data_IF_951735132638
#
_entry.id   IF_951735132638
#
_cell.length_a   1.000
_cell.length_b   1.000
_cell.length_c   1.000
_cell.angle_alpha   90.00
_cell.angle_beta   90.00
_cell.angle_gamma   90.00
#
_symmetry.space_group_name_H-M   'P 1'
#
loop_
_entity.id
_entity.type
_entity.pdbx_description
1 polymer ?
#
# COMPACT_ATOMS: atom_id res chain seq x y z
N UNK A 1 5.12 -7.05 -9.33
CA UNK A 1 4.44 -6.81 -8.35
C UNK A 1 3.50 -7.35 -7.41
N UNK A 2 4.00 -8.93 -6.78
CA UNK A 2 3.54 -9.17 -5.80
C UNK A 2 3.36 -9.17 -4.58
N UNK A 3 4.80 -8.47 -4.21
CA UNK A 3 5.48 -8.03 -2.69
C UNK A 3 4.43 -6.80 -2.08
N UNK A 4 3.69 -6.16 -2.79
CA UNK A 4 2.75 -5.29 -1.97
C UNK A 4 1.88 -5.57 -0.90
N UNK A 5 1.33 -6.48 -0.79
CA UNK A 5 0.78 -7.49 0.38
C UNK A 5 1.36 -8.10 1.12
N UNK A 6 2.75 -8.25 1.14
CA UNK A 6 3.52 -8.85 2.33
C UNK A 6 3.51 -8.53 3.81
N UNK A 7 3.08 -7.23 3.64
CA UNK A 7 3.03 -6.44 5.06
C UNK A 7 1.57 -7.24 6.10
N UNK A 8 0.30 -7.32 4.94
CA UNK A 8 -0.63 -8.02 5.15
C UNK A 8 -0.58 -9.60 5.28
N UNK A 9 0.11 -10.50 4.63
CA UNK A 9 0.14 -11.47 5.20
C UNK A 9 1.14 -12.02 6.09
N UNK A 10 2.40 -11.10 6.75
CA UNK A 10 2.98 -11.16 7.56
C UNK A 10 1.94 -11.12 9.10
N UNK A 11 0.84 -10.18 9.24
CA UNK A 11 0.54 -10.56 10.17
C UNK A 11 -0.91 -11.23 10.17
N UNK A 12 -1.26 -12.29 8.66
CA UNK A 12 -1.43 -13.02 9.42
C UNK A 12 -3.50 -12.82 8.46
N UNK A 13 -3.17 -12.07 7.90
CA UNK A 13 -4.92 -11.80 7.42
C UNK A 13 -5.35 -12.96 6.30
N UNK A 14 -4.76 -13.58 5.94
CA UNK A 14 -4.97 -15.05 4.97
C UNK A 14 -4.93 -14.47 3.60
N UNK A 15 -3.65 -13.57 3.10
CA UNK A 15 -3.59 -13.39 1.60
C UNK A 15 -2.28 -14.19 1.11
N UNK A 16 -2.14 -14.86 -0.02
CA UNK A 16 -0.73 -15.65 -0.17
C UNK A 16 -0.63 -15.02 -1.89
N UNK A 17 0.29 -15.23 -2.44
CA UNK A 17 0.91 -15.15 -3.67
C UNK A 17 0.89 -16.30 -4.37
N UNK A 18 0.07 -16.64 -5.02
CA UNK A 18 -0.25 -17.36 -6.09
C UNK A 18 0.44 -17.29 -7.40
N UNK A 19 1.34 -18.26 -7.72
CA UNK A 19 2.11 -18.34 -9.29
C UNK A 19 1.40 -18.04 -10.24
N UNK A 20 1.45 -17.06 -11.32
CA UNK A 20 0.59 -17.15 -12.05
C UNK A 20 -1.11 -16.12 -12.01
N UNK A 21 -0.90 -16.05 -10.58
CA UNK A 21 -2.25 -15.22 -10.68
C UNK A 21 -2.11 -13.71 -9.85
N UNK A 22 -1.54 -13.70 -8.71
CA UNK A 22 -0.92 -12.79 -7.96
C UNK A 22 -1.49 -12.83 -6.79
N UNK A 23 -1.72 -12.38 -5.82
CA UNK A 23 -2.23 -11.80 -4.53
C UNK A 23 -3.62 -12.76 -4.93
N UNK A 24 -4.01 -13.53 -3.51
CA UNK A 24 -5.08 -14.31 -3.32
C UNK A 24 -5.61 -13.79 -2.07
N UNK A 25 -6.37 -13.69 -1.55
CA UNK A 25 -7.13 -14.13 0.09
C UNK A 25 -7.94 -15.05 0.12
N UNK A 26 -7.58 -15.80 0.99
CA UNK A 26 -8.38 -17.35 1.72
C UNK A 26 -9.39 -16.84 1.58
N UNK A 27 -10.13 -15.93 2.64
CA UNK A 27 -11.46 -15.20 3.10
C UNK A 27 -11.16 -13.89 2.66
N UNK A 28 -11.91 -13.52 1.63
CA UNK A 28 -11.75 -12.16 1.39
C UNK A 28 -12.38 -11.04 2.48
N UNK A 29 -12.31 -9.98 2.62
CA UNK A 29 -12.88 -8.65 3.51
C UNK A 29 -14.09 -8.46 3.26
N UNK A 30 -15.03 -8.48 3.81
CA UNK A 30 -16.65 -8.64 4.02
C UNK A 30 -17.22 -7.54 4.94
N UNK A 31 -17.03 -7.91 5.87
CA UNK A 31 -17.60 -7.00 7.19
C UNK A 31 -16.50 -6.53 7.67
N UNK A 32 -17.20 -5.44 8.70
CA UNK A 32 -16.41 -4.69 10.33
C UNK A 32 -15.73 -6.04 10.81
N UNK A 33 -16.14 -7.21 11.27
CA UNK A 33 -15.47 -8.15 11.84
C UNK A 33 -14.11 -8.57 11.13
N UNK A 34 -13.73 -8.50 9.99
CA UNK A 34 -12.29 -8.51 9.00
C UNK A 34 -11.08 -7.85 9.87
N UNK A 35 -11.78 -6.71 10.27
CA UNK A 35 -10.65 -5.52 10.64
C UNK A 35 -9.78 -6.19 11.61
N UNK A 36 -10.51 -7.84 12.58
CA UNK A 36 -9.97 -7.97 13.76
C UNK A 36 -8.75 -8.79 13.28
N UNK A 37 -8.70 -9.37 11.93
CA UNK A 37 -7.62 -10.52 11.22
C UNK A 37 -6.31 -9.14 10.47
N UNK A 38 -6.66 -8.20 10.54
CA UNK A 38 -5.50 -7.15 10.34
C UNK A 38 -5.12 -6.26 11.69
N UNK A 39 -3.82 -6.87 12.62
CA UNK A 39 -3.87 -6.23 13.39
C UNK A 39 -2.75 -5.54 13.47
N UNK A 40 -1.78 -4.76 14.22
CA UNK A 40 -0.61 -3.78 14.08
C UNK A 40 0.25 -4.50 14.01
N UNK A 41 0.72 -4.23 12.77
CA UNK A 41 2.02 -4.58 12.12
C UNK A 41 3.28 -4.66 13.13
N UNK A 42 3.78 -4.76 13.18
CA UNK A 42 4.92 -5.28 14.58
C UNK A 42 6.36 -5.41 13.36
N UNK A 43 6.79 -4.74 12.83
CA UNK A 43 8.09 -5.21 12.31
C UNK A 43 8.96 -6.32 12.72
N UNK A 44 9.41 -6.28 13.66
CA UNK A 44 10.15 -7.27 14.78
C UNK A 44 9.76 -8.34 15.02
N UNK A 45 8.01 -8.47 14.69
CA UNK A 45 7.56 -9.83 15.76
C UNK A 45 6.76 -10.64 14.47
N UNK A 46 6.50 -9.92 13.21
CA UNK A 46 5.47 -10.39 11.63
C UNK A 46 6.44 -10.54 10.53
N UNK A 47 7.82 -9.74 10.85
CA UNK A 47 8.45 -9.51 9.52
C UNK A 47 9.86 -9.15 9.56
N UNK A 48 10.50 -10.02 10.76
CA UNK A 48 11.87 -9.80 11.00
C UNK A 48 12.39 -9.44 9.88
N UNK A 49 12.76 -10.37 9.12
CA UNK A 49 13.50 -10.94 8.00
C UNK A 49 13.66 -9.67 7.01
N UNK A 50 12.82 -8.52 6.68
CA UNK A 50 12.59 -7.28 5.80
C UNK A 50 13.62 -6.40 6.14
N UNK A 51 13.81 -5.71 7.23
CA UNK A 51 14.97 -5.49 7.82
C UNK A 51 16.21 -5.36 8.19
N UNK A 52 16.53 -6.77 8.12
CA UNK A 52 17.50 -7.51 7.60
C UNK A 52 18.13 -7.45 6.35
N UNK A 53 16.88 -8.02 5.19
CA UNK A 53 17.11 -7.77 3.56
C UNK A 53 17.74 -6.38 3.49
N UNK A 54 16.98 -5.60 3.94
CA UNK A 54 17.21 -4.36 3.54
C UNK A 54 19.02 -3.70 4.00
N UNK A 55 19.44 -4.54 4.97
CA UNK A 55 20.79 -4.10 5.69
C UNK A 55 21.57 -4.58 5.06
N UNK A 56 21.43 -6.00 4.73
CA UNK A 56 21.88 -6.45 3.43
C UNK A 56 22.25 -6.25 2.34
N UNK A 57 21.52 -5.68 1.70
CA UNK A 57 21.42 -4.84 0.19
C UNK A 57 22.03 -3.44 0.67
N UNK A 58 21.87 -2.79 1.35
CA UNK A 58 22.70 -1.54 1.71
C UNK A 58 24.03 -1.61 1.51
N UNK A 59 24.56 -2.84 2.26
CA UNK A 59 26.08 -3.19 2.29
C UNK A 59 26.34 -3.57 1.48
N UNK A 60 25.97 -4.66 0.25
CA UNK A 60 26.11 -4.85 -1.10
C UNK A 60 26.10 -3.91 -1.78
N UNK A 61 25.20 -2.45 -1.99
CA UNK A 61 24.80 -2.38 -3.20
C UNK A 61 25.96 -0.64 -3.14
N UNK A 62 26.58 -0.70 -2.12
CA UNK A 62 27.91 0.39 -2.24
C UNK A 62 26.86 1.88 -1.89
N UNK A 63 27.19 2.52 -3.22
CA UNK A 63 26.88 4.01 -3.10
C UNK A 63 26.02 3.96 -3.80
N UNK A 64 25.16 2.90 -4.55
CA UNK A 64 23.32 2.63 -5.33
C UNK A 64 22.79 2.99 -4.03
N UNK A 65 21.76 4.00 -3.82
CA UNK A 65 20.32 4.10 -3.55
C UNK A 65 19.20 2.70 -3.34
N UNK A 66 19.48 2.06 -2.43
CA UNK A 66 17.94 1.07 -2.25
C UNK A 66 17.25 2.03 -1.99
N UNK A 67 15.77 1.56 -2.94
CA UNK A 67 14.50 2.28 -2.78
C UNK A 67 13.13 1.29 -2.32
N UNK A 68 13.09 1.16 -1.02
CA UNK A 68 11.95 0.59 -0.35
C UNK A 68 10.90 0.89 -0.84
N UNK A 69 9.62 0.02 -0.66
CA UNK A 69 8.72 0.31 -0.99
C UNK A 69 7.48 -0.49 -0.11
N UNK A 70 6.14 0.47 -0.30
CA UNK A 70 4.71 -0.78 0.21
C UNK A 70 3.64 -0.63 -0.77
N UNK A 71 2.48 -1.11 -0.65
CA UNK A 71 1.57 -1.02 -1.59
C UNK A 71 0.61 0.34 -0.65
N UNK A 72 0.30 0.67 -1.51
CA UNK A 72 -0.55 1.84 -1.44
C UNK A 72 -2.34 1.45 -0.53
N UNK A 73 -2.85 1.71 0.31
CA UNK A 73 -3.96 1.08 1.24
C UNK A 73 -5.34 0.82 0.54
N UNK A 74 -5.48 2.15 -1.00
CA UNK A 74 -6.55 1.17 -1.69
C UNK A 74 -6.23 0.74 -2.45
N UNK A 75 -5.00 0.37 -3.48
CA UNK A 75 -4.22 -0.93 -4.09
C UNK A 75 -4.34 -2.37 -3.36
N UNK A 76 -4.15 -2.30 -1.99
CA UNK A 76 -4.01 -3.61 -0.34
C UNK A 76 -5.33 -3.79 -0.09
N UNK A 77 -6.21 -2.63 -0.31
CA UNK A 77 -7.73 -3.05 0.35
C UNK A 77 -8.48 -4.12 -1.21
N UNK A 78 -8.42 -3.61 -2.06
CA UNK A 78 -8.80 -3.98 -3.22
C UNK A 78 -8.25 -5.43 -3.10
N UNK A 79 -7.24 -6.17 -3.30
CA UNK A 79 -7.07 -7.41 -2.92
C UNK A 79 -7.78 -8.05 -2.33
N UNK A 80 -7.50 -7.54 -1.09
CA UNK A 80 -8.59 -8.07 0.25
C UNK A 80 -9.77 -8.26 -0.20
N UNK A 81 -10.67 -7.17 -0.65
CA UNK A 81 -12.15 -7.43 -0.87
C UNK A 81 -12.15 -8.44 -1.91
N UNK A 82 -11.73 -7.60 -3.29
CA UNK A 82 -11.83 -8.75 -4.21
C UNK A 82 -11.35 -10.19 -4.21
N UNK A 83 -10.39 -10.81 -3.18
CA UNK A 83 -9.89 -11.46 -2.84
C UNK A 83 -8.95 -12.40 -3.69
N UNK A 84 -8.59 -11.81 -5.28
CA UNK A 84 -7.95 -12.29 -6.14
C UNK A 84 -8.01 -11.06 -7.26
N UNK A 85 -6.64 -10.96 -8.05
CA UNK A 85 -6.99 -9.55 -9.31
C UNK A 85 -8.02 -9.35 -9.85
N UNK A 86 -8.18 -8.20 -10.22
CA UNK A 86 -9.86 -7.99 -10.64
C UNK A 86 -9.72 -7.21 -11.80
N UNK A 87 -10.18 -6.61 -12.42
CA UNK A 87 -10.52 -5.79 -13.73
C UNK A 87 -11.77 -5.02 -13.55
N UNK A 88 -12.55 -5.20 -12.35
CA UNK A 88 -13.84 -4.50 -12.47
C UNK A 88 -14.08 -3.38 -11.17
N UNK A 89 -13.25 -4.52 -10.45
CA UNK A 89 -13.09 -3.93 -8.67
C UNK A 89 -14.46 -3.45 -8.31
N UNK A 90 -16.13 -4.68 -8.51
CA UNK A 90 -16.81 -4.50 -8.25
C UNK A 90 -17.53 -4.64 -6.72
N UNK A 91 -16.63 -5.16 -5.62
CA UNK A 91 -16.81 -5.39 -5.24
C UNK A 91 -16.03 -4.63 -3.95
N UNK A 92 -15.04 -3.70 -4.05
CA UNK A 92 -14.14 -2.71 -3.84
C UNK A 92 -15.22 -1.60 -4.15
N UNK A 93 -15.61 -1.11 -5.58
CA UNK A 93 -16.30 -0.48 -5.51
C UNK A 93 -17.83 -0.10 -4.81
N UNK A 94 -18.66 -1.54 -4.44
CA UNK A 94 -19.68 -1.51 -3.65
C UNK A 94 -19.31 -1.39 -2.15
N UNK A 95 -18.41 -1.82 -1.51
CA UNK A 95 -18.08 -1.42 -0.24
C UNK A 95 -17.55 0.20 -0.39
N UNK A 96 -17.41 0.32 -0.89
CA UNK A 96 -17.01 2.16 -1.28
C UNK A 96 -17.75 3.25 -1.08
N UNK A 97 -18.82 2.68 -1.65
CA UNK A 97 -19.91 3.43 -1.71
C UNK A 97 -21.03 3.34 -0.95
N UNK A 98 -21.38 1.68 -0.52
CA UNK A 98 -22.68 1.45 0.28
C UNK A 98 -22.14 1.53 1.45
N UNK A 99 -21.17 1.14 2.11
CA UNK A 99 -20.07 1.16 3.55
C UNK A 99 -19.46 1.95 3.84
N UNK A 100 -19.25 3.57 3.50
CA UNK A 100 -17.90 4.36 3.31
C UNK A 100 -17.21 4.03 4.68
N UNK A 101 -17.90 4.30 5.29
CA UNK A 101 -17.09 3.82 7.43
C UNK A 101 -16.50 2.73 7.12
N UNK A 102 -17.05 1.52 6.61
CA UNK A 102 -16.22 0.58 6.92
C UNK A 102 -14.85 0.83 5.92
N UNK A 103 -15.10 0.98 5.10
CA UNK A 103 -14.01 1.11 3.85
C UNK A 103 -12.74 2.19 4.11
N UNK A 104 -13.38 3.32 4.61
CA UNK A 104 -12.35 3.68 5.12
C UNK A 104 -11.84 3.94 6.71
N UNK A 105 -11.80 3.02 7.40
CA UNK A 105 -11.67 2.32 8.69
C UNK A 105 -10.96 1.28 7.94
N UNK A 106 -11.05 0.42 6.86
CA UNK A 106 -10.05 -0.32 6.39
C UNK A 106 -8.74 0.36 5.86
N UNK A 107 -8.84 1.52 5.00
CA UNK A 107 -8.14 1.79 4.50
C UNK A 107 -7.19 2.40 5.33
N UNK A 108 -7.21 2.89 6.64
CA UNK A 108 -6.97 3.57 7.69
C UNK A 108 -5.97 2.39 8.25
N UNK A 109 -6.64 1.34 8.76
CA UNK A 109 -5.61 0.22 8.98
C UNK A 109 -4.62 -0.24 8.26
N UNK A 110 -5.26 0.15 6.97
CA UNK A 110 -3.61 -0.40 5.96
C UNK A 110 -2.95 0.42 5.59
N UNK A 111 -3.10 1.76 6.02
CA UNK A 111 -2.36 3.15 6.06
C UNK A 111 -1.62 2.66 7.23
N UNK A 112 -1.62 2.19 8.81
CA UNK A 112 -1.13 2.33 9.98
C UNK A 112 0.13 0.54 9.44
N UNK A 113 -0.36 0.07 8.85
CA UNK A 113 0.33 -0.90 8.21
C UNK A 113 1.50 -0.61 7.19
N UNK A 114 1.13 0.17 6.22
CA UNK A 114 2.03 0.46 5.03
C UNK A 114 3.25 1.71 6.42
N UNK A 115 2.61 2.08 7.05
CA UNK A 115 3.67 3.12 7.87
C UNK A 115 4.81 2.35 8.33
N UNK A 116 4.23 1.46 9.04
CA UNK A 116 5.33 0.38 10.20
C UNK A 116 6.23 0.02 9.00
N UNK A 117 5.43 -0.52 7.92
CA UNK A 117 6.60 -1.51 7.31
C UNK A 117 7.64 -0.22 6.31
N UNK A 118 7.25 0.86 5.99
CA UNK A 118 7.87 1.92 5.33
C UNK A 118 8.78 2.57 6.10
N UNK A 119 8.87 2.97 7.69
CA UNK A 119 10.03 3.34 8.55
C UNK A 119 10.67 2.09 9.19
N UNK A 120 10.19 0.97 9.10
CA UNK A 120 11.00 -0.12 9.16
C UNK A 120 12.18 0.11 7.78
N UNK A 121 11.31 -0.13 6.76
CA UNK A 121 12.82 -0.28 5.67
C UNK A 121 13.50 1.07 5.62
N UNK A 122 12.93 2.65 5.90
CA UNK A 122 13.82 2.94 5.58
C UNK A 122 15.14 3.32 7.24
N UNK A 123 14.55 2.76 8.07
CA UNK A 123 15.52 2.95 9.73
C UNK A 123 16.04 1.57 9.60
N UNK A 124 16.18 0.72 8.53
CA UNK A 124 17.37 -0.48 7.76
C UNK A 124 18.17 0.13 7.29
N UNK A 125 17.46 1.48 6.89
CA UNK A 125 18.71 1.82 5.35
C UNK A 125 18.41 2.22 4.02
N UNK A 126 16.83 2.30 3.87
CA UNK A 126 16.52 2.37 2.24
C UNK A 126 16.31 3.98 2.60
N UNK A 127 17.33 4.36 1.10
CA UNK A 127 17.37 5.92 0.75
C UNK A 127 16.40 6.86 0.21
N UNK A 128 15.31 5.87 -0.50
CA UNK A 128 14.25 6.49 -0.77
C UNK A 128 12.88 5.51 -0.77
N UNK A 129 11.38 5.85 -0.77
CA UNK A 129 10.58 5.00 -0.69
C UNK A 129 9.56 5.26 -1.31
N UNK A 130 8.79 3.76 -2.36
CA UNK A 130 8.04 4.38 -2.94
C UNK A 130 6.44 3.42 -2.66
N UNK A 131 5.12 4.31 -2.74
CA UNK A 131 3.96 3.85 -2.93
C UNK A 131 3.05 3.67 -3.76
N UNK A 132 2.82 2.35 -3.90
CA UNK A 132 2.58 1.58 -5.09
C UNK A 132 1.10 1.58 -5.16
N UNK A 133 -0.06 2.80 -5.68
CA UNK A 133 -1.33 2.49 -6.18
C UNK A 133 -1.78 2.14 -7.05
N UNK A 134 -1.34 0.59 -7.60
CA UNK A 134 -1.45 0.02 -8.98
C UNK A 134 -2.83 0.51 -9.48
N UNK A 135 -3.88 0.28 -8.78
CA UNK A 135 -5.22 0.32 -8.78
C UNK A 135 -5.58 2.17 -9.02
N UNK A 136 -5.40 2.98 -8.45
CA UNK A 136 -5.80 3.97 -8.54
C UNK A 136 -6.82 4.84 -9.62
N UNK A 137 -5.99 4.33 -10.95
CA UNK A 137 -6.34 4.74 -12.23
C UNK A 137 -7.52 4.70 -12.49
N UNK A 138 -8.89 3.19 -11.50
CA UNK A 138 -9.92 2.66 -11.94
C UNK A 138 -10.79 3.76 -11.24
N UNK A 139 -10.35 5.09 -10.57
CA UNK A 139 -11.40 5.95 -9.86
C UNK A 139 -11.20 7.25 -10.83
N UNK A 140 -12.26 7.93 -11.02
CA UNK A 140 -12.78 9.24 -11.11
C UNK A 140 -12.01 10.20 -10.15
N UNK A 141 -11.50 11.31 -10.43
CA UNK A 141 -10.62 12.23 -9.78
C UNK A 141 -11.26 11.97 -8.47
N UNK A 142 -12.98 12.78 -8.24
CA UNK A 142 -13.46 13.12 -6.91
C UNK A 142 -13.35 12.13 -6.46
N UNK A 143 -13.88 10.37 -7.22
CA UNK A 143 -13.86 9.65 -6.20
C UNK A 143 -12.29 9.33 -5.25
N UNK A 144 -11.44 9.52 -6.16
CA UNK A 144 -9.98 9.67 -5.74
C UNK A 144 -10.00 10.52 -4.54
N UNK A 145 -9.94 11.86 -4.66
CA UNK A 145 -9.75 12.82 -3.52
C UNK A 145 -10.63 12.21 -2.58
N UNK A 146 -12.23 11.99 -2.48
CA UNK A 146 -12.95 11.82 -1.17
C UNK A 146 -12.68 10.31 -0.56
N UNK A 147 -12.28 9.20 -1.49
CA UNK A 147 -11.59 8.12 -0.71
C UNK A 147 -10.57 7.24 -0.38
N UNK A 148 -9.92 7.69 -1.10
CA UNK A 148 -8.27 7.24 -1.61
C UNK A 148 -7.53 8.15 -1.12
N UNK A 149 -7.22 9.19 -1.52
CA UNK A 149 -6.63 10.36 -1.52
C UNK A 149 -5.64 11.04 0.75
N UNK A 150 -7.08 10.66 1.10
CA UNK A 150 -6.34 10.69 2.55
C UNK A 150 -5.75 9.76 3.37
N UNK A 151 -6.21 8.87 2.70
CA UNK A 151 -5.12 7.21 3.63
C UNK A 151 -3.47 7.68 2.66
N UNK A 152 -3.12 7.95 1.65
CA UNK A 152 -1.77 7.90 1.02
C UNK A 152 -1.31 9.02 1.35
N UNK A 153 -2.20 10.30 2.03
CA UNK A 153 -1.30 11.45 2.55
C UNK A 153 -1.47 11.09 4.04
N UNK A 154 -1.83 10.20 4.88
CA UNK A 154 -1.54 9.70 5.94
C UNK A 154 -0.72 9.05 5.80
N UNK A 155 -0.19 8.24 5.08
CA UNK A 155 0.94 7.45 4.96
C UNK A 155 2.15 8.45 4.73
N UNK A 156 2.36 9.07 3.67
CA UNK A 156 2.77 10.23 3.61
C UNK A 156 3.36 11.03 4.93
N UNK A 157 2.77 11.34 5.41
CA UNK A 157 2.47 12.81 6.47
C UNK A 157 3.44 12.00 7.91
N UNK A 158 3.44 10.85 7.98
CA UNK A 158 3.53 9.85 8.92
C UNK A 158 5.05 9.10 8.60
N UNK A 159 5.55 9.42 7.68
CA UNK A 159 7.28 9.39 7.22
C UNK A 159 7.94 10.39 6.99
N UNK A 160 7.33 11.61 7.01
CA UNK A 160 7.76 13.37 6.80
C UNK A 160 9.31 13.19 7.66
N UNK A 161 8.97 13.06 8.99
CA UNK A 161 10.33 12.86 9.54
C UNK A 161 11.15 12.36 9.69
N UNK A 162 11.76 11.47 8.39
CA UNK A 162 12.44 10.46 8.37
C UNK A 162 13.59 10.98 6.98
N UNK A 163 13.12 12.42 6.46
CA UNK A 163 13.78 12.95 5.01
C UNK A 163 14.59 12.30 4.31
N UNK A 164 13.95 11.33 3.92
CA UNK A 164 13.77 10.44 2.53
C UNK A 164 13.21 10.81 1.24
N UNK A 165 13.39 10.95 0.22
CA UNK A 165 12.39 10.59 -1.27
C UNK A 165 11.30 9.97 -1.20
N UNK A 166 10.26 10.69 -1.04
CA UNK A 166 8.96 9.59 -1.05
C UNK A 166 7.89 9.88 -2.58
N UNK A 167 8.01 8.50 -3.26
CA UNK A 167 7.75 8.44 -4.69
C UNK A 167 6.33 7.86 -4.17
N UNK A 168 5.30 8.25 -5.20
CA UNK A 168 3.89 7.91 -5.11
C UNK A 168 3.74 7.46 -6.65
N UNK A 169 3.71 6.47 -6.97
CA UNK A 169 3.82 5.76 -8.42
C UNK A 169 1.80 5.01 -8.70
N UNK A 170 1.37 5.54 -9.84
CA UNK A 170 0.16 4.64 -9.96
C UNK A 170 0.30 4.06 -11.61
N UNK A 171 -0.78 3.18 -11.72
CA UNK A 171 -0.83 3.08 -13.10
C UNK A 171 -2.43 3.14 -13.67
N UNK A 172 -2.41 4.10 -14.83
CA UNK A 172 -3.82 4.68 -15.54
C UNK A 172 -4.03 5.78 -14.80
N UNK A 173 -3.35 6.59 -14.15
CA UNK A 173 -3.47 7.32 -13.22
C UNK A 173 -3.85 9.19 -13.52
N UNK A 174 -3.48 9.20 -15.30
CA UNK A 174 -3.26 10.96 -15.63
C UNK A 174 -4.47 11.63 -15.16
N UNK A 175 -5.38 11.33 -15.53
CA UNK A 175 -6.28 12.38 -14.52
C UNK A 175 -6.50 12.88 -13.21
N UNK A 176 -5.54 12.09 -12.27
CA UNK A 176 -5.53 12.04 -10.90
C UNK A 176 -3.60 12.32 -10.59
N UNK A 177 -2.72 13.07 -11.44
CA UNK A 177 -1.31 12.98 -11.11
C UNK A 177 -1.26 13.88 -9.81
N UNK A 178 -2.30 14.96 -10.46
CA UNK A 178 -1.90 16.62 -9.76
C UNK A 178 -2.59 15.85 -8.28
N UNK A 179 -3.25 15.06 -7.72
CA UNK A 179 -4.41 14.63 -6.45
C UNK A 179 -3.08 13.51 -5.95
N UNK A 180 -2.20 13.05 -6.88
CA UNK A 180 -1.38 12.27 -6.19
C UNK A 180 -0.67 12.60 -5.47
N UNK A 181 0.28 13.82 -6.46
CA UNK A 181 0.91 14.64 -5.57
C UNK A 181 0.38 15.38 -4.68
N UNK A 182 -0.42 15.74 -4.33
CA UNK A 182 -0.69 16.36 -3.27
C UNK A 182 -1.02 15.78 -2.21
N UNK A 183 -0.97 14.10 -2.20
CA UNK A 183 -0.59 13.01 -0.93
C UNK A 183 0.58 13.46 -0.50
N UNK A 184 1.39 14.71 -0.71
CA UNK A 184 2.25 14.65 -0.01
C UNK A 184 4.08 14.06 -0.36
N UNK A 185 3.76 13.44 -2.09
CA UNK A 185 4.89 12.90 -2.46
C UNK A 185 6.05 14.22 -3.30
N UNK A 186 7.43 13.82 -3.14
CA UNK A 186 8.11 14.36 -3.47
C UNK A 186 8.50 14.05 -5.03
N UNK A 187 7.87 13.01 -5.50
CA UNK A 187 8.00 12.54 -6.72
C UNK A 187 6.35 11.75 -7.29
N UNK A 188 6.02 11.95 -8.09
CA UNK A 188 4.91 11.20 -9.35
C UNK A 188 5.26 10.37 -9.69
N UNK A 189 5.53 9.00 -10.05
CA UNK A 189 5.97 8.16 -11.05
C UNK A 189 4.77 8.09 -11.59
N UNK A 190 4.59 8.16 -13.32
CA UNK A 190 3.54 8.27 -14.12
C UNK A 190 4.35 6.96 -15.39
N UNK A 191 2.71 6.77 -15.74
CA UNK A 191 2.95 5.31 -17.05
C UNK A 191 2.49 6.36 -18.39
N UNK A 192 2.93 5.18 -19.34
CA UNK A 192 2.97 5.76 -20.75
C UNK A 192 1.34 5.35 -21.44
N UNK A 193 0.58 4.80 -20.79
CA UNK A 193 -0.56 4.64 -20.90
C UNK A 193 -1.62 6.07 -21.26
#
# INVERSE_FOLDING_TARGET
DSDIVVPARAIGFGIDIVAGVGPVAERPFRTKEDLERLPVLVPEEHSPYIAETVRILVDELGDRPLIGFAGAPFTVASYLIEGRPSRTYEHTKRMMFAEPELFAALLDRLADIAIASLRDQITAGASAVQLFDSWAGALSPPVYERHVLPHSRKVFDAIADLDVPRIHFGVGTGEILGLMGDAGADVVGIDWR
#
